data_IF_642672210048
#
_entry.id   IF_642672210048
#
_cell.length_a   1.000
_cell.length_b   1.000
_cell.length_c   1.000
_cell.angle_alpha   90.00
_cell.angle_beta   90.00
_cell.angle_gamma   90.00
#
_symmetry.space_group_name_H-M   'P 1'
#
loop_
_entity.id
_entity.type
_entity.pdbx_description
1 polymer ?
#
# COMPACT_ATOMS: atom_id res chain seq x y z
N UNK A 1 24.25 -3.69 -4.56
CA UNK A 1 23.49 -4.31 -3.77
C UNK A 1 24.00 -5.82 -5.30
N UNK A 2 24.31 -6.73 -4.02
CA UNK A 2 23.65 -8.72 -4.84
C UNK A 2 22.56 -8.45 -5.90
N UNK A 3 22.59 -9.11 -6.61
CA UNK A 3 21.59 -9.39 -7.53
C UNK A 3 20.77 -10.13 -6.47
N UNK A 4 19.17 -10.02 -6.56
CA UNK A 4 18.12 -10.76 -5.47
C UNK A 4 17.55 -11.67 -6.69
N UNK A 5 17.40 -13.31 -6.21
CA UNK A 5 16.78 -13.97 -7.34
C UNK A 5 15.21 -14.03 -7.61
N UNK A 6 14.67 -13.10 -6.40
CA UNK A 6 13.54 -13.13 -6.72
C UNK A 6 12.89 -11.54 -6.05
N UNK A 7 11.93 -11.11 -5.92
CA UNK A 7 11.07 -10.38 -5.45
C UNK A 7 9.58 -11.00 -5.34
N UNK A 8 8.54 -10.12 -4.61
CA UNK A 8 7.19 -10.38 -4.39
C UNK A 8 6.91 -8.78 -5.21
N UNK A 9 5.46 -9.12 -5.89
CA UNK A 9 5.04 -8.66 -6.92
C UNK A 9 4.80 -7.26 -6.10
N UNK A 10 4.57 -6.31 -6.61
CA UNK A 10 4.41 -4.67 -6.29
C UNK A 10 3.30 -3.89 -7.12
N UNK A 11 2.69 -3.51 -6.50
CA UNK A 11 1.77 -2.46 -7.41
C UNK A 11 2.68 -1.21 -8.03
N UNK A 12 1.72 -0.83 -9.26
CA UNK A 12 2.44 0.93 -9.45
C UNK A 12 1.73 1.83 -8.51
N UNK A 13 2.52 2.54 -7.90
CA UNK A 13 1.77 3.88 -6.95
C UNK A 13 1.05 4.74 -7.28
N UNK A 14 -0.10 5.25 -6.89
CA UNK A 14 -0.64 6.39 -7.36
C UNK A 14 -0.05 7.76 -8.18
N UNK A 15 1.25 7.51 -6.57
CA UNK A 15 2.46 8.71 -6.61
C UNK A 15 3.22 8.52 -8.15
N UNK A 16 3.19 7.32 -8.60
CA UNK A 16 3.96 7.35 -10.30
C UNK A 16 3.16 7.42 -11.44
N UNK A 17 1.28 7.68 -11.32
CA UNK A 17 0.50 7.20 -12.03
C UNK A 17 0.41 9.42 -12.24
N UNK A 18 0.68 9.86 -11.33
CA UNK A 18 0.15 10.94 -11.01
C UNK A 18 0.47 11.77 -12.55
N UNK A 19 0.10 12.60 -13.51
CA UNK A 19 0.03 13.21 -14.86
C UNK A 19 0.42 11.78 -15.66
N UNK A 20 0.20 10.95 -15.50
CA UNK A 20 0.16 9.76 -17.05
C UNK A 20 -0.95 8.92 -16.98
N UNK A 21 -1.86 9.32 -15.94
CA UNK A 21 -3.07 8.76 -16.40
C UNK A 21 -4.50 9.98 -15.92
N UNK A 22 -5.82 10.41 -16.59
CA UNK A 22 -6.71 11.03 -15.87
C UNK A 22 -6.58 10.96 -14.45
N UNK A 23 -6.58 12.40 -14.19
CA UNK A 23 -6.98 12.74 -12.95
C UNK A 23 -8.24 12.45 -12.19
N UNK A 24 -8.96 12.23 -12.51
CA UNK A 24 -10.37 11.60 -12.42
C UNK A 24 -10.28 10.11 -11.69
N UNK A 25 -9.86 9.62 -12.78
CA UNK A 25 -9.16 8.08 -12.44
C UNK A 25 -8.58 7.90 -11.03
N UNK A 26 -7.58 8.97 -10.49
CA UNK A 26 -7.05 8.87 -9.17
C UNK A 26 -7.86 9.46 -7.83
N UNK A 27 -9.15 10.22 -8.53
CA UNK A 27 -9.47 10.87 -7.24
C UNK A 27 -10.16 10.08 -6.56
N UNK A 28 -10.14 10.24 -4.87
CA UNK A 28 -10.66 9.68 -3.76
C UNK A 28 -10.05 7.97 -3.83
N UNK A 29 -9.03 8.08 -4.58
CA UNK A 29 -8.26 6.60 -4.41
C UNK A 29 -7.42 6.27 -3.17
N UNK A 30 -7.70 5.00 -2.67
CA UNK A 30 -6.71 4.71 -1.78
C UNK A 30 -5.56 4.50 -1.63
N UNK A 31 -5.03 5.47 -1.38
CA UNK A 31 -3.08 4.99 -1.82
C UNK A 31 -2.70 4.36 -0.86
N UNK A 32 -2.97 4.52 0.36
CA UNK A 32 -2.20 3.45 1.55
C UNK A 32 -3.40 3.46 2.31
N UNK A 33 -3.53 1.98 2.62
CA UNK A 33 -4.59 1.92 3.98
C UNK A 33 -3.50 0.61 4.97
N UNK A 34 -3.57 0.56 6.41
CA UNK A 34 -3.29 -0.23 6.67
C UNK A 34 -4.22 -0.51 8.17
N UNK A 35 -5.03 -1.57 8.38
CA UNK A 35 -5.51 -1.62 9.59
C UNK A 35 -4.57 -0.97 10.93
N UNK A 36 -5.82 -0.14 11.55
CA UNK A 36 -5.27 0.44 12.63
C UNK A 36 -4.21 1.24 12.64
N UNK A 37 -3.88 1.89 11.40
CA UNK A 37 -2.64 2.54 11.08
C UNK A 37 -2.92 4.18 10.51
N UNK A 38 -4.10 3.83 9.78
CA UNK A 38 -4.76 4.65 9.49
C UNK A 38 -5.40 4.90 7.73
N UNK A 39 -5.72 5.55 7.08
CA UNK A 39 -5.87 5.49 5.43
C UNK A 39 -5.66 7.15 5.00
N UNK A 40 -5.22 6.64 3.53
CA UNK A 40 -4.39 7.33 2.63
C UNK A 40 -4.99 7.84 1.89
N UNK A 41 -6.07 9.31 1.65
CA UNK A 41 -6.88 9.18 0.27
C UNK A 41 -6.41 10.02 -0.58
N UNK A 42 -6.31 10.00 -2.12
CA UNK A 42 -5.60 10.69 -2.70
C UNK A 42 -6.62 12.19 -3.23
N UNK A 43 -6.39 13.56 -2.80
CA UNK A 43 -7.51 14.94 -3.34
C UNK A 43 -7.05 15.01 -4.88
N UNK A 44 -5.86 15.39 -5.28
CA UNK A 44 -5.11 15.98 -6.14
C UNK A 44 -3.85 15.40 -6.57
N UNK A 45 -3.01 16.30 -7.64
CA UNK A 45 -1.76 15.74 -8.14
C UNK A 45 -1.36 16.08 -9.37
N UNK A 46 -0.27 16.65 -9.67
CA UNK A 46 0.14 16.98 -10.89
C UNK A 46 2.07 16.89 -10.91
N UNK A 47 2.10 16.84 -11.97
CA UNK A 47 3.32 16.50 -12.92
C UNK A 47 4.11 17.46 -13.61
N UNK A 48 4.68 18.45 -13.02
CA UNK A 48 5.52 19.66 -13.82
C UNK A 48 7.02 18.84 -14.22
N UNK A 49 7.72 18.25 -15.19
CA UNK A 49 8.51 17.54 -15.67
C UNK A 49 8.71 16.45 -14.63
N UNK A 50 9.76 16.55 -13.63
CA UNK A 50 10.46 15.55 -12.50
C UNK A 50 10.32 15.47 -11.80
N UNK A 51 8.87 16.73 -10.93
CA UNK A 51 8.47 16.75 -9.59
C UNK A 51 6.94 16.76 -9.63
N UNK A 52 6.68 15.94 -9.05
CA UNK A 52 5.56 15.32 -8.52
C UNK A 52 5.16 15.64 -7.44
N UNK A 53 3.81 16.46 -7.60
CA UNK A 53 3.23 17.43 -6.00
C UNK A 53 2.17 16.06 -6.10
N UNK A 54 1.35 15.52 -4.61
CA UNK A 54 0.67 14.78 -4.41
C UNK A 54 -0.33 15.13 -2.86
N UNK A 55 -1.26 15.86 -3.39
CA UNK A 55 -2.46 16.36 -2.27
C UNK A 55 -3.11 15.13 -1.45
N UNK A 56 -2.83 14.77 -0.61
CA UNK A 56 -4.04 13.19 0.37
C UNK A 56 -4.65 14.18 1.35
N UNK A 57 -5.60 12.96 1.80
CA UNK A 57 -6.77 13.69 2.66
C UNK A 57 -6.46 12.21 3.69
N UNK A 58 -5.77 12.53 4.82
CA UNK A 58 -5.17 11.56 6.08
C UNK A 58 -6.00 11.70 6.82
N UNK A 59 -6.84 10.31 7.10
CA UNK A 59 -7.47 9.56 8.18
C UNK A 59 -6.82 9.39 8.86
N UNK A 60 -6.71 9.63 10.19
CA UNK A 60 -5.74 9.36 11.23
C UNK A 60 -5.96 7.84 11.83
N UNK A 61 -5.54 7.30 12.76
CA UNK A 61 -5.98 6.56 13.91
C UNK A 61 -5.03 7.26 15.44
N UNK A 62 -5.25 7.35 16.61
CA UNK A 62 -5.15 7.73 18.16
C UNK A 62 -4.82 6.87 18.69
N UNK A 63 -3.26 7.02 19.10
CA UNK A 63 -2.81 5.84 20.43
C UNK A 63 -2.47 7.22 21.70
N UNK A 64 -2.52 5.99 22.95
CA UNK A 64 -2.15 7.08 23.97
C UNK A 64 -0.98 6.48 25.20
N UNK A 65 -0.52 7.32 25.27
CA UNK A 65 1.10 6.91 25.65
C UNK A 65 0.76 8.05 27.08
N UNK A 66 0.71 7.36 27.87
CA UNK A 66 0.60 7.53 29.32
C UNK A 66 -0.46 8.59 29.52
N UNK A 67 -0.69 9.29 29.67
CA UNK A 67 -1.91 10.88 29.68
C UNK A 67 -1.87 11.23 28.00
N UNK A 68 -1.01 10.90 27.13
CA UNK A 68 -1.12 11.76 25.91
C UNK A 68 -1.86 11.46 25.31
N UNK A 69 -2.37 12.10 23.98
CA UNK A 69 -3.17 11.71 22.93
C UNK A 69 -1.99 11.39 21.74
N UNK A 70 -2.01 10.88 21.17
CA UNK A 70 -1.11 11.25 19.69
C UNK A 70 -1.85 10.91 18.72
N UNK A 71 -1.84 11.01 17.37
CA UNK A 71 -1.84 11.40 16.44
C UNK A 71 -1.03 10.64 15.06
N UNK A 72 -1.40 9.35 14.66
CA UNK A 72 -0.90 8.55 13.98
C UNK A 72 -1.45 8.38 12.25
N UNK A 73 -0.26 8.69 11.19
CA UNK A 73 -0.57 9.23 9.99
C UNK A 73 0.25 8.43 9.00
N UNK A 74 -0.11 7.93 7.88
CA UNK A 74 0.25 7.22 6.73
C UNK A 74 0.73 7.90 5.73
N UNK A 75 1.83 7.61 4.44
CA UNK A 75 1.71 7.88 3.61
C UNK A 75 2.06 7.51 2.34
N UNK A 76 2.27 7.70 1.20
CA UNK A 76 2.39 7.52 -0.11
C UNK A 76 2.71 6.08 -0.63
N UNK A 77 3.40 5.34 -0.17
CA UNK A 77 3.77 4.14 0.12
C UNK A 77 2.58 3.11 0.70
N UNK A 78 2.40 1.88 0.27
CA UNK A 78 1.42 1.00 0.79
C UNK A 78 2.39 -0.31 1.19
N UNK A 79 1.99 -1.01 2.22
CA UNK A 79 2.95 -1.77 3.33
C UNK A 79 2.51 -2.99 3.10
N UNK A 80 3.19 -4.03 2.21
CA UNK A 80 2.90 -5.80 2.29
C UNK A 80 3.15 -6.28 3.79
N UNK A 81 1.39 -6.14 4.55
CA UNK A 81 0.90 -6.77 5.70
C UNK A 81 1.16 -8.44 5.30
N UNK A 82 0.92 -9.24 6.20
CA UNK A 82 0.35 -11.15 5.92
C UNK A 82 -0.02 -10.86 4.52
N UNK A 83 0.62 -11.74 3.22
CA UNK A 83 0.13 -12.15 2.14
C UNK A 83 -0.42 -10.65 1.39
N UNK A 84 -0.63 -9.37 1.52
CA UNK A 84 -0.79 -8.12 0.64
C UNK A 84 0.42 -7.66 -0.15
N UNK A 85 -0.17 -7.44 -1.32
CA UNK A 85 0.86 -6.50 -1.71
C UNK A 85 1.20 -5.00 -1.75
N UNK A 86 2.64 -4.81 -1.69
CA UNK A 86 3.30 -3.55 -1.58
C UNK A 86 2.91 -2.24 -2.46
N UNK A 87 2.96 -1.35 -2.13
CA UNK A 87 3.42 -0.05 -3.64
C UNK A 87 4.90 0.38 -3.09
N UNK A 88 5.63 0.36 -3.83
CA UNK A 88 7.21 1.22 -3.44
C UNK A 88 7.05 2.44 -4.16
N UNK A 89 7.35 4.06 -3.46
CA UNK A 89 7.19 4.78 -3.89
C UNK A 89 8.59 5.50 -3.65
N UNK A 90 8.94 6.62 -4.43
CA UNK A 90 10.31 7.53 -4.28
C UNK A 90 10.29 7.95 -3.33
N UNK A 91 11.77 8.48 -3.16
CA UNK A 91 11.96 9.53 -1.88
C UNK A 91 11.04 11.08 -2.10
N UNK A 92 10.94 11.54 -0.90
CA UNK A 92 9.71 12.56 -1.20
C UNK A 92 9.86 13.96 0.09
N UNK A 93 9.48 14.69 0.07
CA UNK A 93 9.23 16.44 0.85
C UNK A 93 8.09 15.89 1.58
N UNK A 94 7.18 15.68 2.67
CA UNK A 94 6.10 15.73 3.22
C UNK A 94 5.94 16.92 3.89
N UNK A 95 4.51 17.78 3.88
CA UNK A 95 3.95 18.18 4.76
C UNK A 95 2.51 18.28 4.89
N UNK A 96 2.40 18.62 6.53
CA UNK A 96 1.24 18.06 6.84
C UNK A 96 0.71 19.09 7.62
N UNK A 97 -0.92 19.12 7.43
CA UNK A 97 -1.94 20.55 7.81
C UNK A 97 -2.94 19.32 8.68
N UNK A 98 -3.13 20.11 9.53
CA UNK A 98 -4.71 20.06 10.48
C UNK A 98 -5.79 21.63 10.02
N UNK A 99 -6.54 21.26 9.45
CA UNK A 99 -7.42 22.41 9.15
C UNK A 99 -6.47 23.29 8.56
N UNK A 100 -6.15 23.18 8.06
CA UNK A 100 -4.72 24.09 6.62
C UNK A 100 -3.58 24.78 7.66
N UNK A 101 -4.05 24.31 9.07
CA UNK A 101 -2.28 24.67 9.77
C UNK A 101 -1.45 23.68 9.75
N UNK A 102 0.16 24.38 9.33
CA UNK A 102 1.10 23.35 9.09
C UNK A 102 1.29 22.95 10.84
N UNK A 103 1.07 21.61 10.87
CA UNK A 103 1.31 20.76 12.08
C UNK A 103 2.99 19.61 11.31
N UNK A 104 3.51 20.20 10.64
CA UNK A 104 4.68 18.65 10.11
C UNK A 104 5.50 19.06 11.48
N UNK A 105 6.20 19.65 11.83
CA UNK A 105 6.77 20.36 13.02
C UNK A 105 5.93 19.30 14.46
N UNK A 106 5.34 18.18 14.70
CA UNK A 106 4.83 17.74 15.69
C UNK A 106 5.30 16.69 15.22
N UNK A 107 5.45 16.15 14.11
CA UNK A 107 6.01 14.62 13.91
C UNK A 107 7.20 14.00 15.15
N UNK A 108 7.28 13.17 15.82
CA UNK A 108 7.87 13.06 16.74
C UNK A 108 8.30 11.41 16.52
N UNK A 109 7.87 10.84 15.63
CA UNK A 109 8.10 9.86 15.70
C UNK A 109 7.67 8.79 13.88
N UNK A 110 8.46 8.18 13.46
CA UNK A 110 8.72 7.90 12.32
C UNK A 110 8.54 5.88 12.34
N UNK A 111 7.97 5.26 11.21
CA UNK A 111 8.50 3.99 11.37
C UNK A 111 8.11 3.79 9.82
N UNK A 112 9.35 2.72 8.99
CA UNK A 112 8.82 2.61 7.46
C UNK A 112 9.56 1.27 7.23
N UNK A 113 9.33 0.96 6.22
CA UNK A 113 9.86 -0.40 5.30
C UNK A 113 10.85 0.24 3.93
N UNK A 114 11.88 -0.14 4.26
CA UNK A 114 12.51 0.39 2.94
C UNK A 114 12.15 0.29 2.08
N UNK A 115 12.59 0.52 0.93
CA UNK A 115 12.50 0.82 -0.44
C UNK A 115 13.86 0.00 -0.97
N UNK A 116 13.42 -0.67 -2.00
CA UNK A 116 14.70 -1.84 -2.41
C UNK A 116 14.25 -2.96 -3.43
N UNK A 117 15.27 -3.48 -4.01
CA UNK A 117 14.84 -5.06 -4.13
C UNK A 117 15.64 -5.68 -3.25
N UNK A 118 14.66 -6.24 -2.07
CA UNK A 118 14.76 -7.13 -0.92
C UNK A 118 13.67 -7.89 -0.69
N UNK A 119 14.11 -9.05 -0.88
CA UNK A 119 13.05 -10.18 -0.43
C UNK A 119 12.40 -9.69 1.54
N UNK A 120 11.22 -10.48 1.26
CA UNK A 120 11.03 -10.05 2.81
C UNK A 120 11.81 -11.05 3.90
N UNK A 121 12.00 -10.55 5.42
CA UNK A 121 12.46 -11.29 6.14
C UNK A 121 12.07 -12.23 6.94
N UNK A 122 10.06 -12.53 6.95
CA UNK A 122 9.22 -13.62 7.73
C UNK A 122 8.54 -13.77 6.73
N UNK A 123 7.47 -14.79 7.11
CA UNK A 123 6.73 -15.32 6.01
C UNK A 123 5.13 -14.83 6.57
N UNK A 124 3.88 -15.04 5.90
CA UNK A 124 2.93 -14.27 5.62
C UNK A 124 1.94 -14.67 7.17
N UNK A 125 2.46 -15.37 7.87
CA UNK A 125 1.73 -15.38 9.13
C UNK A 125 1.97 -14.12 9.97
N UNK A 126 3.52 -13.24 9.36
CA UNK A 126 3.64 -12.33 9.95
C UNK A 126 3.34 -11.28 9.66
N UNK A 127 2.84 -9.97 10.63
CA UNK A 127 1.77 -8.78 10.08
C UNK A 127 3.09 -8.00 9.53
N UNK A 128 4.12 -8.45 9.68
CA UNK A 128 5.38 -7.15 8.84
C UNK A 128 6.47 -8.33 8.65
N UNK A 129 6.04 -8.67 7.14
CA UNK A 129 7.13 -9.38 6.50
C UNK A 129 8.58 -8.74 6.37
N UNK A 130 8.60 -7.14 6.15
CA UNK A 130 9.98 -6.35 5.93
C UNK A 130 10.31 -6.06 7.10
N UNK A 131 11.51 -6.04 7.34
CA UNK A 131 12.05 -4.83 8.34
C UNK A 131 12.03 -3.63 8.16
N UNK A 132 11.45 -3.08 9.45
CA UNK A 132 11.25 -1.34 9.73
C UNK A 132 12.02 -1.11 10.29
N UNK A 133 12.78 0.44 9.70
CA UNK A 133 13.09 1.56 10.58
C UNK A 133 12.17 1.98 11.39
N UNK A 134 12.21 2.38 12.82
CA UNK A 134 11.97 2.85 13.33
C UNK A 134 12.55 4.01 14.24
N UNK A 135 12.11 5.08 14.29
CA UNK A 135 12.86 6.04 14.98
C UNK A 135 12.47 7.87 14.85
N UNK A 136 13.08 8.93 15.05
CA UNK A 136 12.84 10.32 14.91
C UNK A 136 12.77 10.18 13.52
N UNK A 137 11.48 11.29 13.09
CA UNK A 137 11.52 11.86 11.54
C UNK A 137 12.83 12.59 11.56
N UNK A 138 13.01 13.04 10.04
CA UNK A 138 14.27 13.74 9.57
C UNK A 138 13.28 15.19 8.96
N UNK A 139 13.93 16.38 9.06
CA UNK A 139 13.70 17.38 7.80
C UNK A 139 13.97 18.16 7.67
N UNK A 140 13.61 18.68 6.32
CA UNK A 140 14.73 19.58 5.36
C UNK A 140 14.91 20.63 6.11
N UNK A 141 15.62 21.46 4.98
CA UNK A 141 15.70 22.77 5.76
C UNK A 141 14.65 23.83 5.54
N UNK A 142 13.66 23.60 4.17
CA UNK A 142 12.39 24.22 5.00
C UNK A 142 11.10 23.79 5.59
N UNK A 143 11.79 22.93 6.86
CA UNK A 143 10.86 22.34 7.71
C UNK A 143 9.92 21.51 7.59
N UNK A 144 9.38 20.47 6.08
CA UNK A 144 9.26 19.81 5.38
C UNK A 144 9.81 18.37 6.01
N UNK A 145 8.95 17.79 6.07
CA UNK A 145 9.48 16.00 6.60
C UNK A 145 10.15 15.55 5.58
N UNK A 146 11.20 14.98 6.22
CA UNK A 146 12.23 14.09 4.89
C UNK A 146 11.26 12.48 5.06
N UNK A 147 10.76 12.29 3.57
CA UNK A 147 10.04 10.88 3.56
C UNK A 147 10.96 10.21 2.52
N UNK A 148 11.84 9.22 3.20
CA UNK A 148 12.93 8.25 2.01
C UNK A 148 11.87 7.77 1.27
N UNK A 149 12.48 6.94 0.05
CA UNK A 149 11.86 5.83 -0.59
C UNK A 149 11.74 4.66 0.24
N UNK A 150 10.24 4.29 -0.16
CA UNK A 150 9.70 3.59 1.21
C UNK A 150 8.42 2.33 0.72
N UNK A 151 8.59 1.42 1.01
CA UNK A 151 7.02 0.76 1.06
C UNK A 151 6.00 0.70 1.60
N UNK A 152 5.68 1.84 2.31
CA UNK A 152 4.80 2.47 3.08
C UNK A 152 5.63 2.52 4.56
N UNK A 153 4.85 3.65 5.32
CA UNK A 153 5.40 4.47 6.31
C UNK A 153 4.43 4.78 6.98
N UNK A 154 4.82 5.24 8.50
CA UNK A 154 3.63 5.78 9.35
C UNK A 154 4.48 7.11 10.05
N UNK A 155 3.97 8.27 10.26
CA UNK A 155 4.51 9.17 11.16
C UNK A 155 3.34 9.00 12.58
N UNK A 156 4.28 10.13 13.32
CA UNK A 156 3.10 9.87 14.81
C UNK A 156 3.80 11.26 14.95
N UNK A 157 2.31 12.01 15.54
CA UNK A 157 2.25 13.31 15.39
C UNK A 157 1.94 13.65 17.03
N UNK A 158 2.44 14.46 17.68
CA UNK A 158 2.12 15.00 19.13
C UNK A 158 1.02 15.70 19.11
N UNK A 159 0.34 15.22 19.71
CA UNK A 159 -1.54 16.00 20.62
C UNK A 159 -1.85 15.33 19.58
N UNK A 160 -3.51 15.39 19.92
CA UNK A 160 -4.94 14.72 19.12
C UNK A 160 -5.11 15.71 17.70
N UNK A 161 -4.78 15.14 16.51
CA UNK A 161 -5.02 16.07 15.29
C UNK A 161 -6.38 15.73 14.62
N UNK A 162 -7.31 16.54 13.99
CA UNK A 162 -8.27 15.95 12.95
C UNK A 162 -8.15 16.60 11.55
N UNK A 163 -9.06 16.42 10.49
CA UNK A 163 -9.12 17.06 9.01
C UNK A 163 -8.00 17.20 8.68
N UNK A 164 -6.96 16.23 8.69
CA UNK A 164 -6.00 16.48 8.16
C UNK A 164 -5.56 16.15 6.82
N UNK A 165 -4.91 17.03 6.05
CA UNK A 165 -4.15 16.82 4.69
C UNK A 165 -2.75 16.96 4.80
N UNK A 166 -2.19 15.86 3.53
CA UNK A 166 -0.75 16.16 3.52
C UNK A 166 -0.50 16.64 1.56
N UNK A 167 0.62 17.31 1.54
CA UNK A 167 1.02 17.49 0.43
C UNK A 167 2.43 16.72 0.08
N UNK A 168 2.62 16.01 -0.60
CA UNK A 168 3.70 15.75 -0.98
C UNK A 168 4.77 16.04 -1.73
N UNK A 169 5.81 16.25 -2.84
CA UNK A 169 6.66 16.50 -3.29
C UNK A 169 7.98 14.96 -4.06
N UNK A 170 7.70 14.74 -4.87
CA UNK A 170 8.37 13.66 -5.34
C UNK A 170 9.58 14.62 -6.30
N UNK A 171 10.78 14.06 -6.60
CA UNK A 171 11.53 14.54 -7.75
C UNK A 171 12.03 13.41 -8.63
N UNK A 172 11.13 12.34 -9.81
CA UNK A 172 11.55 11.77 -9.98
C UNK A 172 11.30 12.05 -11.72
N UNK A 173 11.85 10.85 -12.63
CA UNK A 173 11.57 11.21 -13.85
C UNK A 173 10.33 10.13 -14.03
N UNK A 174 9.79 10.25 -15.44
CA UNK A 174 8.89 8.72 -15.59
C UNK A 174 9.57 7.53 -15.54
N UNK A 175 9.35 6.69 -15.51
CA UNK A 175 10.10 5.08 -15.69
C UNK A 175 8.65 4.07 -16.91
N UNK A 176 7.73 4.47 -16.99
CA UNK A 176 6.83 4.60 -17.36
C UNK A 176 5.74 5.38 -18.31
N UNK A 177 4.82 4.80 -19.40
CA UNK A 177 4.04 5.24 -19.95
C UNK A 177 2.65 4.51 -19.61
N UNK A 178 1.40 5.44 -19.59
CA UNK A 178 0.20 4.52 -19.61
C UNK A 178 -0.34 5.03 -20.74
N UNK A 179 -1.17 4.06 -20.96
CA UNK A 179 -2.11 4.26 -21.85
C UNK A 179 -3.90 3.98 -21.38
N UNK A 180 -4.69 4.32 -21.55
CA UNK A 180 -6.17 4.47 -20.91
C UNK A 180 -6.64 3.63 -22.00
N UNK A 181 -7.01 2.45 -21.67
CA UNK A 181 -8.26 1.55 -22.93
C UNK A 181 -9.67 0.98 -22.56
N UNK A 182 -9.95 1.65 -21.35
CA UNK A 182 -11.22 1.68 -21.01
C UNK A 182 -11.59 1.73 -19.24
N UNK A 183 -12.39 1.76 -18.35
CA UNK A 183 -12.89 1.60 -17.77
C UNK A 183 -14.45 0.62 -17.47
N UNK A 184 -14.64 0.03 -16.50
CA UNK A 184 -16.02 -0.85 -16.37
C UNK A 184 -16.38 -0.32 -14.69
N UNK A 185 -17.70 0.30 -14.59
CA UNK A 185 -18.48 0.33 -13.14
C UNK A 185 -19.02 -0.70 -12.73
N UNK A 186 -19.00 -0.84 -11.40
CA UNK A 186 -20.07 -1.76 -10.56
C UNK A 186 -20.32 -1.71 -9.92
N UNK A 187 -21.94 -1.95 -9.55
CA UNK A 187 -22.79 -1.86 -8.01
C UNK A 187 -22.44 -2.63 -6.84
N UNK A 188 -22.34 -2.35 -5.96
CA UNK A 188 -21.69 -3.59 -4.58
C UNK A 188 -22.69 -2.91 -3.44
N UNK A 189 -22.61 -3.86 -2.35
CA UNK A 189 -23.31 -3.36 -1.23
C UNK A 189 -22.50 -4.13 -0.01
N UNK A 190 -22.66 -3.93 1.06
CA UNK A 190 -21.89 -4.46 1.92
C UNK A 190 -21.91 -5.95 2.18
N UNK A 191 -21.08 -6.45 2.52
CA UNK A 191 -20.26 -7.82 2.48
C UNK A 191 -20.65 -8.60 3.79
N UNK A 192 -21.24 -9.97 3.55
CA UNK A 192 -21.97 -10.54 4.86
C UNK A 192 -22.49 -11.54 4.40
N UNK A 193 -20.84 -12.28 5.36
CA UNK A 193 -20.06 -13.82 5.64
C UNK A 193 -19.39 -13.87 6.83
N UNK A 194 -18.75 -14.90 6.38
CA UNK A 194 -17.50 -15.37 7.41
C UNK A 194 -16.66 -14.72 7.63
N UNK A 195 -15.39 -15.18 8.48
CA UNK A 195 -14.19 -14.41 8.54
C UNK A 195 -14.44 -13.68 10.07
N UNK A 196 -13.03 -12.59 10.16
CA UNK A 196 -12.65 -12.02 11.21
C UNK A 196 -13.69 -10.52 10.79
N UNK A 197 -14.27 -10.09 11.73
CA UNK A 197 -14.81 -8.35 11.41
C UNK A 197 -14.73 -7.51 12.85
N UNK A 198 -13.66 -8.27 13.69
CA UNK A 198 -12.61 -7.55 14.90
C UNK A 198 -14.06 -6.83 15.54
N UNK A 199 -13.88 -5.43 15.61
CA UNK A 199 -14.97 -4.70 16.68
C UNK A 199 -16.44 -4.76 16.02
N UNK A 200 -16.61 -4.89 14.63
CA UNK A 200 -17.71 -4.77 14.28
C UNK A 200 -18.52 -6.50 13.80
N UNK A 201 -17.78 -7.45 14.49
CA UNK A 201 -18.34 -8.81 14.39
C UNK A 201 -19.51 -8.89 15.24
N UNK A 202 -20.63 -7.77 16.10
CA UNK A 202 -21.82 -7.82 16.60
C UNK A 202 -22.88 -7.95 15.23
N UNK A 203 -22.31 -6.32 14.13
CA UNK A 203 -22.47 -5.90 13.30
C UNK A 203 -23.35 -7.18 12.45
N UNK A 204 -21.78 -7.68 11.66
CA UNK A 204 -21.91 -9.04 11.29
C UNK A 204 -22.64 -10.24 11.41
N UNK A 205 -22.77 -10.56 12.59
CA UNK A 205 -23.69 -11.63 13.21
C UNK A 205 -25.45 -11.06 13.07
N UNK A 206 -25.57 -9.72 13.42
CA UNK A 206 -26.95 -9.26 12.92
C UNK A 206 -27.47 -9.48 11.70
N UNK A 207 -26.17 -9.00 11.01
CA UNK A 207 -26.65 -9.18 9.20
C UNK A 207 -26.56 -10.60 8.85
N UNK A 208 -25.71 -11.25 8.64
CA UNK A 208 -26.13 -12.75 8.62
C UNK A 208 -27.25 -13.58 9.28
N UNK A 209 -27.73 -13.27 10.67
CA UNK A 209 -28.48 -14.05 10.97
C UNK A 209 -30.18 -13.12 10.11
N UNK A 210 -29.95 -11.93 9.67
CA UNK A 210 -30.70 -11.81 9.19
C UNK A 210 -31.14 -12.14 7.86
N UNK A 211 -30.57 -11.55 7.05
CA UNK A 211 -29.73 -11.80 5.67
C UNK A 211 -29.18 -12.73 4.54
N UNK A 212 -28.54 -14.08 5.65
CA UNK A 212 -27.28 -14.95 5.14
C UNK A 212 -26.60 -14.31 4.67
N UNK A 213 -25.79 -14.86 3.67
CA UNK A 213 -24.58 -14.43 3.16
C UNK A 213 -24.61 -13.64 2.19
N UNK A 214 -23.90 -12.77 1.54
CA UNK A 214 -23.38 -11.79 0.76
C UNK A 214 -22.23 -11.13 0.33
N UNK A 215 -21.40 -11.89 -0.98
CA UNK A 215 -20.01 -10.92 -1.20
C UNK A 215 -20.70 -10.82 -2.99
N UNK A 216 -21.02 -9.61 -3.00
CA UNK A 216 -20.62 -9.38 -4.88
C UNK A 216 -19.30 -9.77 -5.32
N UNK A 217 -19.47 -10.49 -6.47
CA UNK A 217 -18.38 -10.47 -7.41
C UNK A 217 -19.09 -10.00 -8.90
N UNK A 218 -18.43 -9.50 -9.62
CA UNK A 218 -18.53 -8.85 -11.36
C UNK A 218 -17.19 -9.94 -11.77
N UNK A 219 -17.51 -10.45 -13.22
CA UNK A 219 -16.86 -10.53 -13.89
C UNK A 219 -16.17 -9.61 -14.85
N UNK A 220 -15.33 -9.15 -15.38
CA UNK A 220 -13.84 -8.56 -15.61
C UNK A 220 -14.01 -8.79 -17.16
N UNK A 221 -14.34 -7.68 -17.91
CA UNK A 221 -14.59 -7.45 -19.32
C UNK A 221 -12.71 -6.73 -19.60
N UNK A 222 -11.80 -6.91 -19.59
CA UNK A 222 -10.19 -6.03 -19.98
C UNK A 222 -10.87 -5.72 -21.33
N UNK A 223 -10.48 -4.75 -21.91
CA UNK A 223 -10.19 -4.05 -23.42
C UNK A 223 -8.97 -5.16 -23.78
N UNK A 224 -8.99 -5.49 -25.26
CA UNK A 224 -8.02 -5.71 -26.20
C UNK A 224 -6.61 -4.88 -25.77
N UNK A 225 -5.60 -5.64 -25.39
CA UNK A 225 -4.25 -5.21 -25.12
C UNK A 225 -4.14 -4.57 -23.55
N UNK A 226 -5.14 -4.43 -22.64
CA UNK A 226 -5.20 -4.06 -21.53
C UNK A 226 -3.84 -5.17 -20.82
N UNK A 227 -2.97 -5.21 -19.97
CA UNK A 227 -2.11 -5.61 -19.05
C UNK A 227 -1.78 -5.01 -17.93
N UNK A 228 -2.99 -3.87 -17.44
CA UNK A 228 -2.95 -3.63 -15.83
C UNK A 228 -4.02 -2.87 -15.29
N UNK A 229 -4.65 -2.98 -14.01
CA UNK A 229 -5.97 -2.59 -13.54
C UNK A 229 -6.18 -1.45 -12.68
N UNK A 230 -6.41 -0.65 -12.45
CA UNK A 230 -6.23 0.44 -11.06
C UNK A 230 -7.91 0.03 -10.68
N UNK A 231 -8.11 0.18 -9.60
CA UNK A 231 -9.74 -0.03 -8.63
C UNK A 231 -9.47 1.31 -7.78
N UNK A 232 -10.95 2.26 -7.74
CA UNK A 232 -11.11 3.28 -7.20
C UNK A 232 -12.95 2.42 -6.40
N UNK A 233 -12.58 2.75 -5.10
CA UNK A 233 -14.17 2.58 -4.20
C UNK A 233 -14.03 3.32 -2.90
N UNK A 234 -14.99 3.71 -2.91
CA UNK A 234 -15.33 4.75 -1.21
C UNK A 234 -14.57 3.76 -0.48
N UNK A 235 -14.57 4.61 0.49
CA UNK A 235 -14.01 3.73 1.81
C UNK A 235 -15.20 3.72 2.83
N UNK A 236 -15.03 2.22 3.86
CA UNK A 236 -16.18 2.29 4.98
C UNK A 236 -15.73 2.85 5.35
N UNK A 237 -16.93 3.66 6.38
CA UNK A 237 -17.39 4.85 7.52
C UNK A 237 -16.84 3.96 8.72
N UNK A 238 -16.58 2.95 9.08
CA UNK A 238 -16.50 2.69 10.55
C UNK A 238 -14.49 1.37 10.21
N UNK A 239 -13.70 1.34 11.34
CA UNK A 239 -12.63 0.81 11.33
C UNK A 239 -13.23 -0.79 12.08
N UNK A 240 -13.22 -1.67 11.14
CA UNK A 240 -13.20 -2.82 12.22
C UNK A 240 -12.17 -3.51 13.27
N UNK A 241 -10.61 -3.34 12.93
CA UNK A 241 -9.51 -3.94 12.80
C UNK A 241 -8.71 -2.44 13.88
N UNK A 242 -9.17 -1.75 14.81
CA UNK A 242 -8.24 -0.87 15.26
C UNK A 242 -6.65 -1.28 16.21
N UNK A 243 -5.86 -1.03 15.58
CA UNK A 243 -4.25 -1.79 16.69
C UNK A 243 -4.27 -1.44 17.63
N UNK A 244 -5.10 -0.33 18.43
CA UNK A 244 -5.22 0.16 20.21
C UNK A 244 -6.67 -0.03 20.20
N UNK A 245 -7.31 -0.26 21.57
CA UNK A 245 -8.31 -0.31 21.60
C UNK A 245 -8.87 1.70 22.13
N UNK A 246 -8.86 2.28 21.71
CA UNK A 246 -9.07 3.53 21.53
C UNK A 246 -10.39 3.53 20.74
N UNK A 247 -11.78 3.52 21.81
CA UNK A 247 -13.08 3.53 21.16
C UNK A 247 -12.88 4.84 19.57
N UNK A 248 -12.24 5.58 20.16
CA UNK A 248 -12.32 6.72 18.85
C UNK A 248 -11.70 6.14 17.49
N UNK A 249 -10.79 5.17 17.23
CA UNK A 249 -10.86 4.53 16.40
C UNK A 249 -12.32 4.22 15.46
N UNK A 250 -12.92 3.31 15.80
CA UNK A 250 -13.70 2.71 15.18
C UNK A 250 -14.60 3.49 14.54
N UNK A 251 -15.16 4.86 14.83
CA UNK A 251 -15.98 5.32 13.94
C UNK A 251 -15.14 6.31 12.89
N UNK A 252 -13.91 6.13 12.72
CA UNK A 252 -12.53 6.32 11.56
C UNK A 252 -13.37 5.65 10.29
N UNK A 253 -13.10 6.34 8.98
CA UNK A 253 -12.88 5.30 7.74
C UNK A 253 -11.47 4.72 8.00
N UNK A 254 -12.45 3.50 6.75
CA UNK A 254 -11.21 2.44 6.65
C UNK A 254 -11.14 1.86 4.97
N UNK A 255 -10.24 1.21 4.73
CA UNK A 255 -10.11 0.95 3.43
C UNK A 255 -10.99 -0.53 2.59
N UNK A 256 -11.10 -1.70 3.88
CA UNK A 256 -10.92 -2.78 3.49
C UNK A 256 -10.37 -3.46 2.39
N UNK A 257 -10.66 -4.69 1.89
CA UNK A 257 -9.84 -5.45 1.18
C UNK A 257 -10.65 -5.83 -0.36
N UNK A 258 -9.80 -5.87 -1.17
CA UNK A 258 -10.43 -6.47 -2.64
C UNK A 258 -9.95 -7.74 -3.26
N UNK A 259 -10.06 -8.28 -4.16
CA UNK A 259 -9.62 -9.38 -4.27
C UNK A 259 -10.02 -9.87 -5.44
N UNK A 260 -8.82 -10.15 -6.77
CA UNK A 260 -9.15 -10.99 -7.97
C UNK A 260 -9.92 -11.98 -8.05
N UNK A 261 -10.64 -12.79 -8.51
CA UNK A 261 -11.25 -14.27 -8.90
C UNK A 261 -10.58 -14.95 -9.70
N UNK A 262 -10.69 -15.92 -10.14
CA UNK A 262 -10.71 -17.26 -10.53
C UNK A 262 -12.31 -17.61 -11.04
N UNK A 263 -12.62 -18.22 -12.16
CA UNK A 263 -13.82 -18.55 -12.40
C UNK A 263 -14.37 -19.89 -11.27
N UNK A 264 -13.04 -20.49 -10.90
CA UNK A 264 -13.40 -21.92 -9.97
C UNK A 264 -13.91 -21.14 -8.29
N UNK A 265 -13.71 -19.92 -8.33
CA UNK A 265 -13.47 -19.21 -6.76
C UNK A 265 -12.28 -19.07 -6.00
N UNK A 266 -11.50 -19.25 -6.62
CA UNK A 266 -9.98 -19.27 -6.08
C UNK A 266 -9.72 -17.30 -5.91
N UNK A 267 -9.55 -16.86 -5.15
CA UNK A 267 -9.30 -15.42 -4.92
C UNK A 267 -7.87 -15.33 -4.63
N UNK A 268 -7.08 -14.13 -5.21
CA UNK A 268 -5.58 -13.24 -4.86
C UNK A 268 -5.80 -13.49 -3.47
N UNK A 269 -4.48 -12.86 -2.88
CA UNK A 269 -4.39 -12.01 -1.83
C UNK A 269 -5.10 -10.93 -1.57
N UNK A 270 -5.07 -10.39 -0.57
CA UNK A 270 -5.61 -9.22 -0.29
C UNK A 270 -4.87 -8.08 -1.01
N UNK A 271 -5.91 -7.18 -1.18
CA UNK A 271 -5.56 -5.73 -1.59
C UNK A 271 -6.27 -4.56 -1.00
N UNK A 272 -5.66 -3.68 -0.46
CA UNK A 272 -5.77 -2.59 0.66
C UNK A 272 -5.33 -1.83 -0.08
N UNK A 273 -4.99 -1.07 -0.66
CA UNK A 273 -5.10 -0.06 -2.01
C UNK A 273 -5.08 0.11 -3.24
N UNK A 274 -6.02 0.93 -3.79
CA UNK A 274 -5.59 1.67 -4.81
C UNK A 274 -4.15 1.80 -5.68
N UNK A 275 -3.52 0.81 -6.86
CA UNK A 275 -2.42 0.63 -7.25
C UNK A 275 -2.91 -0.43 -8.52
N UNK A 276 -2.33 0.56 -9.69
CA UNK A 276 -1.84 -0.02 -10.32
C UNK A 276 -1.35 -1.92 -10.67
N UNK A 277 -2.22 -2.89 -11.11
CA UNK A 277 -2.29 -4.17 -11.11
C UNK A 277 -2.03 -5.19 -12.09
N UNK A 278 -0.94 -5.96 -12.55
CA UNK A 278 -1.11 -6.74 -13.77
C UNK A 278 -1.94 -7.41 -13.68
N UNK A 279 -3.12 -7.41 -14.91
CA UNK A 279 -4.29 -8.23 -14.73
C UNK A 279 -4.23 -9.69 -15.06
N UNK A 280 -3.18 -10.04 -15.42
CA UNK A 280 -2.49 -11.55 -15.74
C UNK A 280 -1.35 -11.94 -14.51
N UNK A 281 -1.03 -11.29 -13.84
CA UNK A 281 -0.23 -11.76 -12.55
C UNK A 281 -1.06 -11.94 -10.91
N UNK A 282 -0.94 -13.03 -10.52
CA UNK A 282 -1.67 -13.05 -9.41
C UNK A 282 -1.74 -14.06 -8.51
N UNK A 283 -1.68 -13.98 -7.44
CA UNK A 283 -1.17 -15.16 -6.42
C UNK A 283 -2.34 -15.59 -5.44
N UNK A 284 -3.06 -16.72 -5.11
CA UNK A 284 -3.51 -17.11 -4.22
C UNK A 284 -3.44 -16.73 -3.13
N UNK A 285 -4.56 -16.68 -2.23
CA UNK A 285 -4.46 -16.39 -0.62
C UNK A 285 -4.09 -17.27 -0.02
N UNK A 286 -2.96 -16.86 1.07
CA UNK A 286 -2.17 -18.05 2.01
C UNK A 286 -3.08 -18.86 2.52
N UNK A 287 -4.21 -18.52 2.43
CA UNK A 287 -5.33 -19.52 3.26
C UNK A 287 -6.13 -20.73 2.25
N UNK A 288 -5.90 -19.99 1.19
CA UNK A 288 -6.19 -21.29 -0.01
C UNK A 288 -4.96 -21.90 -0.76
N UNK A 289 -3.61 -21.64 -0.24
CA UNK A 289 -2.50 -22.27 -0.32
C UNK A 289 -1.02 -22.52 0.28
N UNK A 290 -0.99 -23.52 0.69
CA UNK A 290 0.28 -24.35 1.31
C UNK A 290 1.50 -23.94 0.38
N UNK A 291 2.63 -23.54 1.07
CA UNK A 291 4.08 -23.65 0.70
C UNK A 291 5.21 -22.55 0.95
N UNK A 292 6.15 -22.86 0.17
CA UNK A 292 7.38 -21.59 0.53
C UNK A 292 6.58 -20.48 -0.02
N UNK A 293 6.01 -20.57 -1.13
CA UNK A 293 5.58 -19.73 -1.88
C UNK A 293 3.95 -19.82 -2.47
N UNK A 294 3.32 -18.87 -2.63
CA UNK A 294 1.47 -18.48 -2.91
C UNK A 294 1.50 -19.35 -4.48
N UNK A 295 0.16 -19.90 -4.75
CA UNK A 295 0.38 -20.11 -6.01
C UNK A 295 -0.15 -19.16 -6.66
N UNK A 296 0.82 -19.09 -8.10
CA UNK A 296 0.68 -18.14 -9.11
C UNK A 296 -0.18 -18.43 -10.40
N UNK A 297 -1.70 -17.19 -10.63
CA UNK A 297 -2.21 -17.64 -11.90
C UNK A 297 -2.27 -16.63 -12.32
N UNK A 298 -2.77 -16.49 -13.92
CA UNK A 298 -2.99 -15.52 -14.62
C UNK A 298 -4.52 -15.22 -15.85
N UNK A 299 -5.30 -16.48 -14.77
CA UNK A 299 -6.47 -16.05 -15.57
C UNK A 299 -7.73 -15.96 -14.47
N UNK A 300 -7.07 -14.81 -13.73
CA UNK A 300 -8.00 -13.76 -13.39
C UNK A 300 -9.11 -13.38 -13.73
N UNK A 301 -10.67 -13.25 -13.80
CA UNK A 301 -11.59 -12.97 -14.61
C UNK A 301 -12.73 -12.60 -13.67
N UNK A 302 -12.53 -12.70 -12.24
CA UNK A 302 -13.74 -12.51 -11.70
C UNK A 302 -12.89 -10.78 -10.82
N UNK A 303 -13.74 -9.40 -10.19
CA UNK A 303 -13.24 -9.11 -9.00
C UNK A 303 -14.69 -8.95 -8.16
N UNK A 304 -13.67 -9.51 -6.69
CA UNK A 304 -14.68 -9.66 -5.32
C UNK A 304 -14.81 -8.50 -4.82
N UNK A 305 -15.89 -7.46 -4.51
CA UNK A 305 -16.35 -6.18 -4.07
C UNK A 305 -15.23 -6.47 -2.17
N UNK A 306 -15.34 -4.72 -2.41
CA UNK A 306 -14.75 -5.00 -1.14
C UNK A 306 -15.41 -5.79 0.16
N UNK A 307 -14.73 -5.92 1.08
CA UNK A 307 -14.67 -6.56 2.34
C UNK A 307 -15.19 -5.55 3.41
N UNK A 308 -16.77 -5.38 3.12
CA UNK A 308 -17.14 -4.06 3.67
C UNK A 308 -18.59 -4.44 4.38
N UNK A 309 -18.28 -4.61 5.80
CA UNK A 309 -19.52 -4.74 7.35
C UNK A 309 -20.12 -3.29 6.90
N UNK A 310 -19.91 -2.45 6.59
CA UNK A 310 -20.82 -0.76 6.78
C UNK A 310 -20.31 -0.11 5.47
N UNK A 311 -21.47 -0.08 4.52
CA UNK A 311 -21.42 0.97 3.51
C UNK A 311 -21.22 1.79 3.61
N UNK A 312 -20.43 2.80 2.49
CA UNK A 312 -20.28 4.17 2.39
C UNK A 312 -21.73 4.54 2.35
N UNK A 313 -22.12 5.76 3.00
CA UNK A 313 -23.39 6.67 2.94
C UNK A 313 -24.00 6.02 4.00
N UNK A 314 -24.15 5.25 5.42
CA UNK A 314 -24.27 4.96 6.18
C UNK A 314 -23.20 5.07 7.77
N UNK A 315 -23.60 6.19 8.71
CA UNK A 315 -23.11 6.13 9.24
C UNK A 315 -22.18 4.92 10.02
N UNK A 316 -21.60 5.63 11.13
CA UNK A 316 -21.34 4.75 11.93
C UNK A 316 -22.81 4.81 13.51
N UNK A 317 -22.88 3.45 13.87
CA UNK A 317 -23.55 3.60 15.32
C UNK A 317 -23.30 2.13 16.27
N UNK A 318 -23.24 2.96 17.11
CA UNK A 318 -22.47 2.29 18.54
C UNK A 318 -23.28 0.74 18.63
N UNK A 319 -24.57 0.52 18.11
CA UNK A 319 -25.01 -0.60 18.29
C UNK A 319 -24.62 -1.75 17.36
N UNK A 320 -23.89 -1.20 16.29
CA UNK A 320 -22.20 -2.12 15.77
C UNK A 320 -21.51 -2.78 15.89
N UNK A 321 -21.05 -2.31 16.85
CA UNK A 321 -20.22 -2.69 17.90
C UNK A 321 -20.77 -3.58 19.04
N UNK A 322 -21.82 -2.86 19.75
CA UNK A 322 -22.44 -3.76 21.18
C UNK A 322 -23.43 -4.31 20.79
N UNK A 323 -23.99 -4.64 19.79
CA UNK A 323 -25.22 -5.50 19.04
C UNK A 323 -26.68 -4.75 19.70
N UNK A 324 -27.80 -5.32 18.99
CA UNK A 324 -28.79 -4.61 18.87
C UNK A 324 -29.28 -3.38 17.72
N UNK A 325 -28.84 -3.40 17.12
CA UNK A 325 -29.26 -2.29 16.03
C UNK A 325 -30.68 -2.64 15.22
N UNK A 326 -31.29 -1.60 15.36
CA UNK A 326 -33.05 -1.76 14.92
C UNK A 326 -32.58 -2.33 13.45
N UNK A 327 -33.89 -3.17 13.30
CA UNK A 327 -34.12 -3.48 11.97
C UNK A 327 -34.33 -2.67 10.59
N UNK A 328 -34.92 -1.70 10.98
CA UNK A 328 -34.48 -0.42 10.03
C UNK A 328 -33.15 -0.25 9.62
N UNK A 329 -32.50 0.06 10.96
CA UNK A 329 -30.45 0.18 10.19
C UNK A 329 -29.96 -0.71 9.62
N UNK A 330 -30.49 -2.11 9.86
CA UNK A 330 -29.81 -3.35 9.51
C UNK A 330 -30.10 -3.58 8.08
N UNK A 331 -31.55 -2.99 7.55
CA UNK A 331 -32.41 -3.03 6.39
C UNK A 331 -31.52 -1.76 5.44
N UNK A 332 -31.30 -0.86 6.01
CA UNK A 332 -30.54 0.42 5.58
C UNK A 332 -29.66 0.11 4.99
N UNK A 333 -28.29 -0.77 6.01
CA UNK A 333 -27.13 -1.66 5.66
C UNK A 333 -27.23 -2.24 4.46
N UNK A 334 -28.12 -3.31 4.86
CA UNK A 334 -28.22 -4.42 3.61
C UNK A 334 -28.28 -3.52 1.97
N UNK A 335 -29.83 -2.42 2.04
CA UNK A 335 -30.16 -1.66 0.43
C UNK A 335 -29.30 -0.84 0.23
N UNK A 336 -28.33 -0.44 1.06
CA UNK A 336 -26.87 0.76 1.01
C UNK A 336 -26.08 0.16 -0.49
N UNK A 337 -26.12 0.52 -1.65
CA UNK A 337 -25.12 0.17 -3.04
C UNK A 337 -24.13 1.45 -2.90
N UNK A 338 -22.91 0.96 -3.28
CA UNK A 338 -21.96 1.51 -3.58
C UNK A 338 -21.80 1.39 -4.88
N UNK A 339 -20.42 2.35 -5.45
CA UNK A 339 -19.87 2.11 -6.70
C UNK A 339 -18.28 1.61 -6.52
N UNK A 340 -17.95 0.84 -7.53
CA UNK A 340 -16.56 0.23 -7.62
C UNK A 340 -16.27 0.79 -9.36
N UNK A 341 -15.52 1.13 -9.50
CA UNK A 341 -14.62 1.26 -10.87
C UNK A 341 -13.66 0.75 -11.40
N UNK A 342 -13.16 -0.14 -12.46
CA UNK A 342 -11.94 -0.56 -12.77
C UNK A 342 -11.81 0.22 -14.05
N UNK A 343 -10.39 0.57 -13.57
CA UNK A 343 -9.68 1.36 -14.87
C UNK A 343 -8.69 0.41 -16.00
N UNK A 344 -8.54 0.32 -16.68
CA UNK A 344 -8.00 -0.53 -17.62
C UNK A 344 -7.00 0.49 -18.46
N UNK A 345 -5.52 0.14 -18.39
CA UNK A 345 -4.85 0.85 -18.73
C UNK A 345 -3.64 -0.11 -19.53
N UNK A 346 -2.68 -0.16 -20.50
CA UNK A 346 -1.85 -0.18 -20.94
C UNK A 346 -0.24 0.41 -20.28
N UNK A 347 0.50 -0.56 -20.08
CA UNK A 347 1.86 0.25 -19.06
C UNK A 347 3.11 -0.30 -20.18
N UNK A 348 3.97 1.04 -20.26
CA UNK A 348 5.00 0.76 -21.17
C UNK A 348 6.42 1.18 -20.42
N UNK A 349 7.53 0.24 -20.24
CA UNK A 349 8.45 1.19 -19.95
C UNK A 349 9.35 2.15 -20.80
N UNK A 350 9.73 3.33 -19.87
CA UNK A 350 10.53 4.26 -20.58
C UNK A 350 11.74 4.43 -20.06
N UNK A 351 12.30 3.89 -19.16
CA UNK A 351 13.53 3.65 -18.37
C UNK A 351 14.36 3.04 -19.14
N UNK A 352 15.40 3.48 -19.03
CA UNK A 352 16.72 2.41 -19.89
C UNK A 352 17.48 1.79 -18.51
N UNK A 353 17.69 1.71 -16.94
CA UNK A 353 17.76 1.29 -16.52
C UNK A 353 17.30 0.27 -15.58
N UNK A 354 16.50 -0.73 -15.98
CA UNK A 354 15.97 -1.64 -14.82
C UNK A 354 16.38 -2.64 -15.25
N UNK A 355 15.85 -3.88 -14.09
CA UNK A 355 16.44 -5.25 -13.55
C UNK A 355 15.02 -5.86 -13.35
N UNK A 356 15.00 -6.88 -14.66
CA UNK A 356 14.12 -8.15 -14.82
C UNK A 356 14.68 -9.08 -13.47
N UNK A 357 13.58 -9.51 -12.75
CA UNK A 357 13.65 -10.10 -11.54
C UNK A 357 12.68 -11.08 -11.88
N UNK A 358 12.59 -12.39 -11.39
CA UNK A 358 11.75 -13.40 -11.00
C UNK A 358 10.47 -12.98 -10.20
N UNK A 359 9.44 -13.42 -10.36
CA UNK A 359 8.49 -12.72 -9.11
C UNK A 359 7.97 -13.73 -8.20
N UNK A 360 7.87 -13.59 -6.49
CA UNK A 360 7.31 -14.69 -5.88
C UNK A 360 7.04 -13.98 -4.89
N UNK A 361 5.61 -14.91 -4.92
CA UNK A 361 5.18 -14.51 -3.50
C UNK A 361 5.05 -15.25 -1.96
N UNK A 362 5.52 -14.53 -1.30
CA UNK A 362 5.81 -15.76 0.28
C UNK A 362 4.58 -16.35 0.97
N UNK A 363 4.89 -17.69 1.14
CA UNK A 363 3.55 -18.25 1.99
C UNK A 363 3.92 -18.95 3.25
N UNK A 364 3.61 -19.68 3.97
CA UNK A 364 3.23 -19.55 4.96
C UNK A 364 4.65 -20.80 6.13
N UNK A 365 5.04 -21.23 4.57
CA UNK A 365 6.01 -22.11 5.06
C UNK A 365 7.20 -21.59 4.51
N UNK A 366 7.39 -20.32 4.26
CA UNK A 366 8.70 -19.53 3.45
C UNK A 366 9.66 -19.15 4.75
N UNK A 367 10.96 -19.22 5.04
CA UNK A 367 11.86 -18.58 6.14
C UNK A 367 13.13 -17.98 4.94
N UNK A 368 13.32 -16.81 5.73
CA UNK A 368 14.45 -16.13 5.25
C UNK A 368 15.40 -17.26 5.25
N UNK A 369 16.71 -17.05 4.43
CA UNK A 369 18.22 -17.36 4.50
C UNK A 369 18.75 -16.48 5.50
N UNK A 370 18.59 -15.48 5.53
CA UNK A 370 19.31 -14.52 6.92
C UNK A 370 18.71 -15.28 8.22
N UNK A 371 17.36 -16.04 8.66
CA UNK A 371 17.08 -16.72 9.81
C UNK A 371 17.77 -18.27 9.96
N UNK A 372 17.80 -18.89 8.50
CA UNK A 372 18.82 -20.48 8.87
C UNK A 372 20.14 -19.95 9.41
N UNK A 373 20.72 -18.99 8.93
CA UNK A 373 22.50 -18.73 9.55
C UNK A 373 22.20 -18.26 11.22
N UNK A 374 21.07 -17.51 11.64
CA UNK A 374 20.98 -17.09 12.70
C UNK A 374 20.66 -17.99 13.97
N UNK A 375 19.82 -19.39 13.44
CA UNK A 375 19.88 -20.99 14.18
C UNK A 375 20.95 -21.11 15.02
N UNK A 376 22.86 -20.96 13.43
CA UNK A 376 23.80 -21.34 13.98
C UNK A 376 24.80 -20.13 14.92
N UNK A 377 24.01 -19.39 15.03
CA UNK A 377 24.55 -17.99 15.89
C UNK A 377 23.95 -17.49 17.47
N UNK A 378 22.92 -18.32 17.22
CA UNK A 378 21.91 -18.39 18.68
C UNK A 378 22.56 -19.43 19.53
N UNK A 379 23.91 -20.15 19.83
CA UNK A 379 24.79 -21.02 20.42
C UNK A 379 26.19 -20.00 21.43
N UNK A 380 25.91 -18.86 20.19
CA UNK A 380 27.20 -17.85 21.06
C UNK A 380 27.04 -17.10 21.56
N UNK A 381 25.50 -16.05 21.30
CA UNK A 381 24.96 -15.19 22.08
C UNK A 381 24.71 -15.45 23.73
N UNK A 382 24.80 -16.75 24.47
CA UNK A 382 24.27 -16.90 25.76
C UNK A 382 25.50 -16.44 26.88
N UNK A 383 26.90 -15.81 26.42
CA UNK A 383 27.57 -14.98 27.10
C UNK A 383 28.03 -13.36 26.46
N UNK A 384 26.99 -12.81 26.71
CA UNK A 384 26.97 -11.12 27.16
C UNK A 384 25.57 -10.57 27.70
N UNK A 385 25.49 -11.31 28.91
CA UNK A 385 25.07 -10.11 29.98
C UNK A 385 25.54 -9.46 31.05
N UNK A 386 26.51 -8.06 30.50
CA UNK A 386 26.85 -7.37 31.42
C UNK A 386 27.71 -6.42 31.04
N UNK A 387 26.99 -4.74 30.96
CA UNK A 387 27.56 -3.64 30.74
C UNK A 387 26.88 -3.05 29.69
N UNK A 388 26.13 -1.78 29.82
CA UNK A 388 26.30 -0.54 31.52
C UNK A 388 27.99 0.02 30.88
N UNK A 389 27.56 1.16 30.34
CA UNK A 389 28.92 1.92 30.46
C UNK A 389 30.00 1.07 29.60
N UNK A 390 29.90 2.00 28.39
CA UNK A 390 31.46 2.64 27.97
C UNK A 390 30.75 3.05 25.92
N UNK A 391 30.10 4.07 25.72
CA UNK A 391 30.31 4.78 24.01
C UNK A 391 30.11 6.33 24.65
N UNK A 392 31.28 7.01 24.95
CA UNK A 392 31.96 8.14 24.17
C UNK A 392 33.17 7.61 23.37
N UNK A 393 33.30 8.48 22.14
CA UNK A 393 33.91 8.62 21.03
C UNK A 393 33.95 7.51 20.23
N UNK A 394 33.50 8.03 19.33
CA UNK A 394 33.74 7.78 17.38
C UNK A 394 33.01 8.90 17.32
N UNK A 395 33.84 10.15 17.29
CA UNK A 395 33.64 11.56 16.15
C UNK A 395 34.59 11.17 15.26
N UNK A 396 33.68 10.99 13.90
CA UNK A 396 34.57 11.17 12.54
C UNK A 396 33.15 12.15 11.51
N UNK A 397 33.23 13.25 11.21
CA UNK A 397 32.46 13.97 10.74
C UNK A 397 32.61 13.49 8.96
N UNK A 398 32.20 12.63 8.42
CA UNK A 398 32.63 13.41 6.60
C UNK A 398 31.58 14.22 6.52
N UNK A 399 32.58 15.35 5.84
CA UNK A 399 31.74 16.96 5.96
C UNK A 399 31.43 16.25 4.17
N UNK A 400 30.16 16.08 3.54
CA UNK A 400 29.77 15.92 2.34
C UNK A 400 29.28 17.60 1.62
N UNK A 401 30.34 18.14 0.93
CA UNK A 401 30.62 19.16 0.05
C UNK A 401 29.43 19.01 -1.31
N UNK A 402 28.54 19.34 -1.47
CA UNK A 402 27.58 19.53 -2.16
C UNK A 402 27.76 20.75 -3.41
N UNK A 403 28.18 19.95 -4.42
CA UNK A 403 28.29 20.91 -5.71
C UNK A 403 27.50 21.79 -6.29
N UNK A 404 26.87 22.97 -6.57
CA UNK A 404 25.57 22.88 -7.36
C UNK A 404 26.04 22.54 -9.35
N UNK A 405 25.21 21.63 -10.02
CA UNK A 405 25.54 21.49 -10.99
C UNK A 405 24.77 22.52 -11.80
N UNK A 406 25.73 23.57 -12.69
CA UNK A 406 25.18 23.95 -13.30
C UNK A 406 25.13 23.42 -14.52
N UNK A 407 23.79 23.18 -15.23
CA UNK A 407 23.49 22.87 -16.89
C UNK A 407 24.06 23.76 -17.66
N UNK A 408 25.28 23.86 -18.54
CA UNK A 408 24.71 25.12 -19.37
C UNK A 408 24.06 24.17 -20.61
N UNK A 409 22.92 24.95 -20.99
CA UNK A 409 22.28 24.70 -22.20
C UNK A 409 22.85 24.71 -23.62
N UNK A 410 23.29 23.36 -23.76
CA UNK A 410 23.72 22.98 -25.13
C UNK A 410 22.33 23.01 -25.74
N UNK A 411 21.99 23.16 -27.34
CA UNK A 411 21.38 22.80 -28.00
C UNK A 411 20.65 21.28 -28.00
N UNK A 412 19.15 21.25 -28.23
CA UNK A 412 18.53 20.01 -28.45
C UNK A 412 19.16 18.65 -28.79
N UNK A 413 20.08 18.01 -28.50
CA UNK A 413 20.35 17.24 -28.85
C UNK A 413 19.67 16.31 -28.86
N UNK A 414 18.93 15.39 -30.24
CA UNK A 414 18.38 14.44 -29.99
C UNK A 414 18.21 12.92 -29.36
N UNK A 415 17.16 12.92 -28.52
CA UNK A 415 17.31 12.21 -27.14
C UNK A 415 17.40 10.85 -27.40
N UNK A 416 18.44 10.46 -27.52
CA UNK A 416 18.17 8.58 -28.17
C UNK A 416 17.31 7.73 -27.50
N UNK A 417 16.77 6.91 -28.66
CA UNK A 417 15.22 6.42 -27.94
C UNK A 417 16.08 5.35 -26.79
N UNK A 418 15.14 4.96 -25.82
CA UNK A 418 15.20 4.77 -24.97
C UNK A 418 15.59 2.86 -25.18
N UNK A 419 16.91 2.56 -24.73
CA UNK A 419 17.27 1.14 -25.42
C UNK A 419 16.28 0.20 -24.07
N UNK A 420 14.90 0.28 -24.16
CA UNK A 420 14.23 -0.72 -23.39
C UNK A 420 14.71 -1.98 -23.12
N UNK A 421 15.00 -2.83 -22.56
CA UNK A 421 15.89 -4.41 -22.58
C UNK A 421 14.46 -4.93 -23.07
N UNK A 422 14.50 -5.95 -23.89
CA UNK A 422 13.09 -6.73 -24.76
C UNK A 422 12.74 -7.81 -23.76
N UNK A 423 11.19 -8.14 -23.66
CA UNK A 423 11.11 -9.30 -22.78
C UNK A 423 11.61 -10.97 -23.43
N UNK A 424 12.20 -11.31 -22.11
CA UNK A 424 12.36 -12.85 -22.16
C UNK A 424 11.27 -13.06 -21.70
N UNK A 425 10.09 -14.10 -22.53
CA UNK A 425 8.70 -14.87 -21.80
C UNK A 425 9.22 -16.35 -21.04
N UNK A 426 10.29 -16.30 -21.56
CA UNK A 426 10.94 -17.70 -20.49
C UNK A 426 11.58 -17.79 -19.62
N UNK A 427 10.63 -18.62 -18.31
CA UNK A 427 10.77 -19.70 -17.30
C UNK A 427 10.95 -18.37 -16.29
N UNK A 428 9.42 -17.59 -16.03
CA UNK A 428 9.03 -16.77 -15.12
C UNK A 428 7.60 -15.91 -15.55
N UNK A 429 6.44 -15.77 -14.44
CA UNK A 429 5.71 -14.51 -14.28
C UNK A 429 7.45 -13.68 -13.44
N UNK A 430 7.76 -12.78 -14.59
CA UNK A 430 8.38 -11.37 -14.20
C UNK A 430 8.45 -10.25 -13.69
N UNK A 431 8.80 -9.33 -13.27
CA UNK A 431 8.98 -7.87 -12.94
C UNK A 431 9.79 -6.93 -13.50
N UNK A 432 9.88 -6.41 -14.01
CA UNK A 432 10.97 -5.16 -14.34
C UNK A 432 11.02 -4.31 -13.21
N UNK A 433 12.19 -3.94 -12.49
CA UNK A 433 12.38 -3.12 -11.18
C UNK A 433 13.38 -2.10 -11.72
N UNK A 434 12.90 -1.07 -10.95
CA UNK A 434 14.08 -0.16 -10.48
C UNK A 434 15.27 -0.15 -9.78
N UNK A 435 15.73 1.15 -9.80
CA UNK A 435 16.84 0.84 -8.22
C UNK A 435 16.05 1.22 -7.28
N UNK A 436 15.24 1.72 -6.63
CA UNK A 436 14.23 1.45 -5.45
C UNK A 436 13.40 0.37 -5.10
N UNK A 437 13.54 -0.76 -6.63
CA UNK A 437 12.58 -2.17 -6.67
C UNK A 437 11.27 -1.90 -6.48
N UNK A 438 10.95 -0.40 -6.78
CA UNK A 438 9.38 -0.17 -7.86
C UNK A 438 9.52 -1.22 -8.98
N UNK A 439 8.39 -1.90 -8.65
CA UNK A 439 7.73 -2.61 -10.32
C UNK A 439 7.31 -2.06 -11.41
N UNK A 440 7.79 -1.48 -12.38
CA UNK A 440 7.61 -0.62 -13.31
C UNK A 440 6.85 -1.53 -14.57
N UNK A 441 7.04 -2.65 -14.77
CA UNK A 441 6.27 -3.20 -15.66
C UNK A 441 6.07 -4.73 -15.24
N UNK A 442 5.16 -5.76 -15.78
CA UNK A 442 5.22 -7.15 -15.61
C UNK A 442 4.94 -7.95 -17.01
N UNK A 443 5.97 -8.84 -16.99
CA UNK A 443 6.23 -9.63 -17.87
C UNK A 443 5.37 -11.02 -17.58
N UNK A 444 4.05 -11.28 -18.76
CA UNK A 444 3.58 -12.03 -18.39
C UNK A 444 4.10 -13.57 -19.07
N UNK A 445 3.98 -14.84 -18.30
CA UNK A 445 4.10 -15.65 -18.49
C UNK A 445 2.86 -16.09 -20.05
N UNK A 446 4.10 -16.48 -21.12
CA UNK A 446 3.35 -17.15 -22.34
C UNK A 446 2.62 -18.67 -22.02
#
# INVERSE_FOLDING_TARGET
>A
APAVDWLEPRGISIASLVGLVPEDHLRNAIVAYRPGYGLVQYISGERNGNTITVNVKLTPRYLTFGSDVMTRVGCLGQMGVYDEWMGAVPASKMRVFAGGTDVTNKAVYVEYAYAGQKQPDDDVSNYFRYAMYKGNPSFAGDGALDAPANMGCTYVLSGRHTNLTATFTIEESSAIQVEQLGNESFTFHSYIGVGNAGELDSLRSQMQRRFGNRHDKFDLNPPEGADYFLITYPPTPAEPYPDTMQEDNVPLPAGGTYRIGRSDNSLSVDHTASMAMPLYGQWQDADQSDGEYLHFFSDGSRLASPEYFLPAGVSYNPCMRSGGCSDALLDQIYATEMQITVHYYRVSRVADVLTRIPLRQVGSRWKSVVTQNAATQADSMAHASTMVDTMQAIEQQDEVIFLPIIRIPTEPTPIPTPQVPPDDVGGCPCGWFDSIGRMVDYIAPE
#
